data_IF_253239394785
#
_entry.id   IF_253239394785
#
_cell.length_a   1.000
_cell.length_b   1.000
_cell.length_c   1.000
_cell.angle_alpha   90.00
_cell.angle_beta   90.00
_cell.angle_gamma   90.00
#
_symmetry.space_group_name_H-M   'P 1'
#
loop_
_entity.id
_entity.type
_entity.pdbx_description
1 polymer ?
#
# COMPACT_ATOMS: atom_id res chain seq x y z
N UNK A 1 11.44 -3.17 29.84
CA UNK A 1 9.83 -3.59 30.18
C UNK A 1 9.65 -3.14 28.61
N UNK A 2 9.64 -3.91 27.82
CA UNK A 2 9.20 -4.26 26.72
C UNK A 2 7.32 -4.03 26.24
N UNK A 3 7.10 -3.14 26.05
CA UNK A 3 5.77 -2.85 24.77
C UNK A 3 5.40 -2.88 23.56
N UNK A 4 5.59 -4.28 23.12
CA UNK A 4 5.55 -4.75 21.53
C UNK A 4 4.36 -4.45 21.37
N UNK A 5 4.16 -3.66 20.91
CA UNK A 5 2.76 -3.11 19.88
C UNK A 5 2.96 -3.59 19.05
N UNK A 6 1.82 -5.27 19.71
CA UNK A 6 1.22 -5.95 18.83
C UNK A 6 -0.26 -5.18 17.97
N UNK A 7 0.19 -5.20 16.38
CA UNK A 7 -1.27 -5.19 15.79
C UNK A 7 -1.67 -6.80 15.97
N UNK A 8 -2.59 -6.82 16.73
CA UNK A 8 -3.04 -8.39 16.46
C UNK A 8 -3.98 -8.32 14.71
N UNK A 9 -3.83 -9.94 14.11
CA UNK A 9 -4.15 -10.32 13.41
C UNK A 9 -5.72 -9.65 13.41
N UNK A 10 -6.33 -8.87 12.61
CA UNK A 10 -7.42 -8.20 12.22
C UNK A 10 -7.49 -9.36 10.76
N UNK A 11 -8.22 -10.43 11.31
CA UNK A 11 -8.55 -11.50 10.99
C UNK A 11 -10.65 -11.11 10.57
N UNK A 12 -10.34 -10.40 9.23
CA UNK A 12 -12.34 -9.96 9.56
C UNK A 12 -12.78 -11.73 9.39
N UNK A 13 -12.92 -12.25 9.96
CA UNK A 13 -13.49 -13.33 10.23
C UNK A 13 -15.60 -12.79 9.95
N UNK A 14 -15.76 -13.01 8.93
CA UNK A 14 -17.07 -12.47 8.56
C UNK A 14 -17.72 -14.26 8.25
N UNK A 15 -19.28 -13.94 8.77
CA UNK A 15 -19.73 -14.87 8.36
C UNK A 15 -20.86 -14.76 7.09
N UNK A 16 -21.19 -15.16 6.10
CA UNK A 16 -21.72 -14.87 5.35
C UNK A 16 -23.26 -15.95 5.18
N UNK A 17 -24.19 -15.79 5.61
CA UNK A 17 -25.28 -16.20 5.44
C UNK A 17 -25.03 -17.81 6.52
N UNK A 18 -23.71 -17.87 7.53
CA UNK A 18 -23.51 -19.13 8.03
C UNK A 18 -22.65 -19.69 7.91
N UNK A 19 -21.70 -19.74 7.05
CA UNK A 19 -20.77 -20.51 6.34
C UNK A 19 -19.42 -19.41 6.48
N UNK A 20 -18.84 -20.25 6.87
CA UNK A 20 -17.01 -19.33 7.38
C UNK A 20 -16.45 -19.59 6.03
N UNK A 21 -16.44 -18.02 5.87
CA UNK A 21 -15.77 -16.97 4.45
C UNK A 21 -14.49 -17.50 4.37
N UNK A 22 -13.25 -17.97 5.33
CA UNK A 22 -12.23 -18.18 5.87
C UNK A 22 -11.96 -20.08 4.63
N UNK A 23 -13.04 -20.80 4.81
CA UNK A 23 -13.03 -21.39 4.01
C UNK A 23 -12.94 -21.66 2.24
N UNK A 24 -13.63 -20.42 1.87
CA UNK A 24 -14.18 -20.33 0.46
C UNK A 24 -13.18 -19.63 -0.71
N UNK A 25 -12.08 -19.14 -0.37
CA UNK A 25 -10.94 -18.36 -1.18
C UNK A 25 -10.11 -19.54 -1.80
N UNK A 26 -10.01 -19.63 -3.34
CA UNK A 26 -9.36 -20.50 -4.30
C UNK A 26 -8.01 -20.02 -4.57
N UNK A 27 -7.93 -18.38 -3.96
CA UNK A 27 -6.27 -18.03 -4.39
C UNK A 27 -6.10 -17.16 -3.34
N UNK A 28 -4.41 -16.85 -3.13
CA UNK A 28 -3.95 -16.08 -2.38
C UNK A 28 -3.45 -14.84 -2.96
N UNK A 29 -3.24 -13.59 -3.40
CA UNK A 29 -2.83 -12.66 -3.54
C UNK A 29 -1.61 -11.61 -2.99
N UNK A 30 -0.44 -12.06 -3.37
CA UNK A 30 0.54 -11.03 -2.33
C UNK A 30 0.58 -9.67 -2.90
N UNK A 31 0.38 -8.64 -1.98
CA UNK A 31 0.38 -6.90 -2.43
C UNK A 31 1.29 -6.70 -1.28
N UNK A 32 2.48 -6.11 -1.90
CA UNK A 32 3.41 -5.18 -1.59
C UNK A 32 3.22 -3.59 -1.28
N UNK A 33 3.46 -2.80 -0.51
CA UNK A 33 3.43 -1.18 -0.50
C UNK A 33 4.63 -1.16 -0.12
N UNK A 34 5.28 -0.34 -0.67
CA UNK A 34 6.88 0.34 -0.81
C UNK A 34 7.11 1.58 -1.21
N UNK A 35 8.08 2.28 -0.70
CA UNK A 35 8.31 4.16 -0.56
C UNK A 35 8.85 4.76 -0.25
N UNK A 36 8.97 5.86 0.43
CA UNK A 36 10.00 6.46 1.64
C UNK A 36 9.37 6.35 2.50
N UNK A 37 9.99 6.93 3.43
CA UNK A 37 9.24 6.72 4.93
C UNK A 37 8.39 8.16 4.90
N UNK A 38 7.27 8.14 5.92
CA UNK A 38 5.98 9.03 5.94
C UNK A 38 5.69 9.46 4.78
N UNK A 39 5.32 8.44 3.87
CA UNK A 39 4.52 8.58 2.67
C UNK A 39 3.68 8.25 2.66
N UNK A 40 2.94 7.20 3.65
CA UNK A 40 1.84 6.48 4.58
C UNK A 40 1.29 5.96 3.62
N UNK A 41 2.46 4.68 3.59
CA UNK A 41 1.75 3.38 3.65
C UNK A 41 1.35 2.63 4.61
N UNK A 42 1.85 2.45 5.86
CA UNK A 42 0.92 2.07 6.99
C UNK A 42 -0.40 2.94 7.26
N UNK A 43 -0.56 3.93 6.54
CA UNK A 43 -1.84 4.70 6.92
C UNK A 43 -3.12 4.32 5.56
N UNK A 44 -2.40 4.33 4.55
CA UNK A 44 -3.12 3.28 3.13
C UNK A 44 -3.64 2.20 3.90
N UNK A 45 -2.87 1.51 4.29
CA UNK A 45 -3.41 0.04 5.15
C UNK A 45 -4.65 -0.09 5.72
N UNK A 46 -3.71 0.71 7.19
CA UNK A 46 -4.91 0.77 8.11
C UNK A 46 -6.29 1.44 7.65
N UNK A 47 -6.35 2.36 7.09
CA UNK A 47 -7.53 2.65 6.16
C UNK A 47 -8.32 2.04 5.61
N UNK A 48 -7.66 0.95 4.77
CA UNK A 48 -8.18 0.18 3.60
C UNK A 48 -8.99 -1.05 4.68
N UNK A 49 -7.94 -1.80 5.68
CA UNK A 49 -8.52 -2.70 6.55
C UNK A 49 -9.39 -2.41 7.73
N UNK A 50 -9.64 -1.40 8.14
CA UNK A 50 -9.84 -0.57 9.22
C UNK A 50 -11.44 -0.12 9.21
N UNK A 51 -10.75 1.03 8.26
CA UNK A 51 -11.91 2.42 7.70
C UNK A 51 -11.37 3.33 8.81
N UNK A 52 -10.19 2.92 9.31
CA UNK A 52 -9.79 4.49 10.12
C UNK A 52 -8.66 4.39 9.64
N UNK A 53 -8.33 6.43 9.96
CA UNK A 53 -6.95 6.35 10.05
C UNK A 53 -6.01 6.52 11.29
N UNK A 54 -4.63 6.04 11.36
CA UNK A 54 -4.28 5.98 12.51
C UNK A 54 -4.04 7.23 13.44
N UNK A 55 -4.26 7.71 14.35
CA UNK A 55 -3.76 8.98 15.68
C UNK A 55 -2.72 8.74 15.32
N UNK A 56 -2.34 10.67 15.40
CA UNK A 56 -0.84 11.08 14.84
C UNK A 56 -0.25 11.01 16.34
N UNK A 57 -0.56 10.55 17.29
CA UNK A 57 0.75 10.56 18.26
C UNK A 57 1.12 9.17 18.54
N UNK A 58 0.71 7.66 17.56
CA UNK A 58 1.10 6.61 17.18
C UNK A 58 2.00 6.56 15.98
N UNK A 59 2.13 7.63 15.42
CA UNK A 59 3.09 7.20 13.94
C UNK A 59 4.07 7.56 14.09
N UNK A 60 4.81 5.87 14.94
CA UNK A 60 5.87 5.33 14.93
C UNK A 60 6.48 4.87 13.58
N UNK A 61 7.80 5.17 12.95
CA UNK A 61 8.17 4.61 11.83
C UNK A 61 8.50 2.99 11.52
N UNK A 62 7.58 2.55 10.72
CA UNK A 62 7.50 1.04 10.65
C UNK A 62 9.37 0.40 10.05
N UNK A 63 9.51 -0.50 11.21
CA UNK A 63 11.07 -0.75 11.75
C UNK A 63 10.93 -2.06 10.77
N UNK A 64 9.90 -3.06 10.88
CA UNK A 64 10.18 -4.25 10.30
C UNK A 64 8.79 -3.97 9.82
N UNK A 65 8.79 -5.09 8.15
CA UNK A 65 8.17 -5.62 7.25
C UNK A 65 7.06 -6.19 8.25
N UNK A 66 5.20 -5.58 8.55
CA UNK A 66 4.57 -6.47 8.82
C UNK A 66 3.09 -6.71 7.82
N UNK A 67 2.56 -7.70 8.09
CA UNK A 67 1.14 -8.19 7.25
C UNK A 67 0.39 -8.28 7.90
N UNK A 68 -1.06 -7.76 6.78
CA UNK A 68 -2.30 -7.93 7.08
C UNK A 68 -2.70 -8.77 6.09
N UNK A 69 -3.60 -9.54 6.29
CA UNK A 69 -5.17 -10.16 5.39
C UNK A 69 -6.13 -9.49 5.57
N UNK A 70 -7.32 -9.96 4.34
CA UNK A 70 -8.28 -9.08 3.85
C UNK A 70 -9.10 -10.26 2.87
N UNK A 71 -10.17 -11.00 3.33
CA UNK A 71 -11.11 -11.36 1.84
C UNK A 71 -11.62 -10.60 1.28
N UNK A 72 -11.41 -10.68 0.42
CA UNK A 72 -12.35 -9.78 -0.90
C UNK A 72 -13.16 -10.42 -2.09
N UNK A 73 -14.18 -10.13 -2.00
CA UNK A 73 -15.48 -10.82 -3.07
C UNK A 73 -14.76 -10.16 -4.52
N UNK A 74 -15.00 -11.40 -5.46
CA UNK A 74 -14.69 -11.16 -6.52
C UNK A 74 -16.25 -10.61 -7.22
N UNK A 75 -15.89 -9.57 -8.41
CA UNK A 75 -17.30 -9.48 -9.38
C UNK A 75 -18.13 -10.48 -10.08
N UNK A 76 -17.37 -11.75 -10.23
CA UNK A 76 -17.31 -12.60 -11.15
C UNK A 76 -17.76 -13.75 -10.20
N UNK A 77 -17.67 -13.69 -8.39
CA UNK A 77 -18.11 -14.78 -7.89
C UNK A 77 -16.91 -15.47 -7.12
N UNK A 78 -16.92 -15.50 -5.98
CA UNK A 78 -15.77 -16.24 -5.19
C UNK A 78 -15.58 -15.10 -4.22
N UNK A 79 -13.84 -15.38 -4.00
CA UNK A 79 -13.37 -15.41 -2.93
C UNK A 79 -12.06 -15.21 -2.98
N UNK A 80 -11.22 -14.00 -2.76
CA UNK A 80 -9.68 -14.01 -2.94
C UNK A 80 -8.61 -13.53 -1.60
N UNK A 81 -7.74 -14.17 -0.95
CA UNK A 81 -7.29 -13.73 0.34
C UNK A 81 -6.25 -12.49 -0.39
N UNK A 82 -6.24 -11.30 0.32
CA UNK A 82 -5.51 -10.38 0.01
C UNK A 82 -4.38 -10.52 1.07
N UNK A 83 -2.98 -11.00 0.94
CA UNK A 83 -2.19 -10.58 1.70
C UNK A 83 -1.06 -9.57 1.33
N UNK A 84 -1.32 -7.85 2.52
CA UNK A 84 -1.07 -6.84 1.98
C UNK A 84 0.17 -6.62 3.29
N UNK A 85 1.11 -6.65 2.32
CA UNK A 85 2.52 -6.44 3.32
C UNK A 85 2.93 -4.23 3.25
N UNK A 86 3.00 -4.10 4.67
CA UNK A 86 3.35 -2.98 4.88
C UNK A 86 5.17 -3.35 5.14
N UNK A 87 6.31 -2.65 4.32
CA UNK A 87 7.59 -2.56 4.30
C UNK A 87 7.71 -1.23 5.36
N UNK A 88 8.79 -1.29 5.65
CA UNK A 88 9.67 0.01 6.00
C UNK A 88 9.96 0.74 5.04
N UNK A 89 9.94 2.05 5.26
CA UNK A 89 10.50 2.83 4.08
C UNK A 89 11.54 3.83 4.55
N UNK A 90 12.77 2.67 5.40
CA UNK A 90 13.93 3.37 5.43
C UNK A 90 14.89 2.67 4.69
N UNK A 91 15.72 2.92 4.27
CA UNK A 91 16.73 2.52 2.83
C UNK A 91 17.75 1.59 3.34
N UNK A 92 17.66 1.98 5.12
CA UNK A 92 18.55 1.09 6.14
C UNK A 92 18.51 -0.37 5.84
N UNK A 93 16.79 -1.05 5.74
CA UNK A 93 16.50 -1.83 5.91
C UNK A 93 16.29 -3.02 4.72
N UNK A 94 16.87 -2.32 3.49
CA UNK A 94 16.31 -2.79 2.41
C UNK A 94 17.06 -4.38 2.05
N UNK A 95 17.79 -4.59 2.81
CA UNK A 95 18.17 -6.07 2.91
C UNK A 95 17.35 -7.11 3.28
N UNK A 96 16.59 -6.61 4.25
CA UNK A 96 15.93 -7.19 4.99
C UNK A 96 14.02 -7.38 4.03
N UNK A 97 14.08 -6.57 3.19
CA UNK A 97 12.85 -6.18 2.34
C UNK A 97 13.11 -6.81 1.43
N UNK A 98 14.06 -7.63 0.36
CA UNK A 98 14.50 -7.91 -0.49
C UNK A 98 13.56 -9.08 -0.40
N UNK A 99 13.14 -10.05 0.70
CA UNK A 99 12.46 -11.59 0.51
C UNK A 99 11.18 -11.26 0.73
N UNK A 100 10.55 -9.74 0.99
CA UNK A 100 9.54 -9.60 0.91
C UNK A 100 8.86 -8.82 -0.50
N UNK A 101 9.76 -8.97 -1.62
CA UNK A 101 9.12 -8.31 -2.84
C UNK A 101 8.75 -9.77 -3.69
N UNK A 102 9.73 -10.88 -3.37
CA UNK A 102 9.15 -12.42 -3.76
C UNK A 102 7.64 -12.58 -3.96
N UNK A 103 7.43 -13.26 -5.14
CA UNK A 103 6.07 -13.66 -5.28
C UNK A 103 4.83 -12.68 -5.20
N UNK A 104 4.83 -11.27 -5.72
CA UNK A 104 4.50 -10.51 -4.94
C UNK A 104 3.73 -10.04 -6.10
N UNK A 105 2.02 -10.69 -6.28
CA UNK A 105 1.31 -10.35 -7.29
C UNK A 105 0.72 -8.63 -8.01
N UNK A 106 0.47 -8.00 -6.74
CA UNK A 106 0.91 -6.86 -6.66
C UNK A 106 1.69 -5.88 -5.76
N UNK A 107 2.15 -4.28 -6.56
CA UNK A 107 3.11 -3.85 -5.77
C UNK A 107 2.69 -2.30 -6.10
N UNK A 108 2.23 -1.91 -4.96
CA UNK A 108 2.10 -0.30 -4.98
C UNK A 108 3.21 0.43 -4.62
N UNK A 109 4.01 1.40 -5.27
CA UNK A 109 4.71 2.36 -4.77
C UNK A 109 4.57 4.05 -4.52
N UNK A 110 4.21 4.12 -3.33
CA UNK A 110 3.77 5.04 -2.65
C UNK A 110 4.83 6.19 -2.60
N UNK A 111 4.26 7.53 -3.15
CA UNK A 111 4.95 8.71 -2.97
C UNK A 111 3.85 9.45 -2.10
N UNK A 112 4.57 11.01 -1.35
CA UNK A 112 3.79 12.04 -1.14
C UNK A 112 3.89 13.08 -1.85
N UNK A 113 2.59 13.68 -2.60
CA UNK A 113 2.35 14.65 -3.17
C UNK A 113 3.08 15.86 -3.07
N UNK A 114 3.13 16.25 -1.87
CA UNK A 114 4.02 17.46 -1.35
C UNK A 114 5.09 17.49 -1.05
N UNK A 115 5.97 16.17 -1.31
CA UNK A 115 7.10 15.84 -1.07
C UNK A 115 7.94 15.46 -2.34
N UNK A 116 8.74 16.07 -3.05
CA UNK A 116 9.55 16.33 -4.41
C UNK A 116 10.28 14.89 -4.17
N UNK A 117 11.27 15.34 -3.24
CA UNK A 117 12.08 13.87 -2.87
C UNK A 117 11.73 12.56 -2.62
N UNK A 118 10.41 12.30 -2.22
CA UNK A 118 9.75 11.21 -2.52
C UNK A 118 9.10 10.65 -4.01
N UNK A 119 8.92 11.72 -4.86
CA UNK A 119 8.70 10.96 -6.13
C UNK A 119 9.78 10.95 -6.73
N UNK A 120 11.11 11.93 -6.13
CA UNK A 120 12.43 11.21 -7.44
C UNK A 120 12.94 9.94 -7.01
N UNK A 121 12.73 9.30 -5.79
CA UNK A 121 13.16 7.91 -5.43
C UNK A 121 11.99 6.92 -6.21
N UNK A 122 11.32 7.23 -6.96
CA UNK A 122 10.31 6.05 -7.41
C UNK A 122 10.91 5.40 -8.53
N UNK A 123 12.14 5.86 -9.05
CA UNK A 123 12.64 4.80 -10.16
C UNK A 123 13.43 3.62 -9.77
N UNK A 124 13.97 3.90 -8.16
CA UNK A 124 14.53 3.21 -7.41
C UNK A 124 13.64 2.59 -6.56
N UNK A 125 12.75 2.00 -6.18
CA UNK A 125 11.64 1.29 -5.76
C UNK A 125 11.06 0.34 -7.06
N UNK A 126 10.48 1.18 -8.18
CA UNK A 126 10.40 0.58 -9.03
C UNK A 126 11.09 -0.28 -9.66
N UNK A 127 12.37 -0.31 -9.78
CA UNK A 127 13.22 -0.90 -10.42
C UNK A 127 13.92 -2.02 -9.11
N UNK A 128 14.33 -2.06 -8.14
CA UNK A 128 13.72 -2.95 -7.23
C UNK A 128 12.82 -3.60 -6.95
N UNK A 129 11.49 -3.24 -7.06
CA UNK A 129 10.36 -4.44 -7.44
C UNK A 129 10.27 -4.74 -8.41
N UNK A 130 10.66 -4.48 -9.79
CA UNK A 130 10.60 -5.00 -11.07
C UNK A 130 11.71 -6.36 -10.88
N UNK A 131 12.94 -6.38 -10.22
CA UNK A 131 13.99 -7.37 -10.11
C UNK A 131 14.20 -7.93 -9.38
N UNK A 132 12.67 -8.32 -8.27
CA UNK A 132 12.60 -9.20 -7.20
C UNK A 132 11.21 -9.73 -7.56
N UNK A 133 10.36 -9.42 -7.55
CA UNK A 133 9.07 -9.48 -7.81
C UNK A 133 8.57 -10.92 -9.12
N UNK A 134 7.17 -11.48 -8.88
CA UNK A 134 6.82 -12.25 -10.12
C UNK A 134 6.92 -10.72 -11.49
N UNK A 135 7.11 -11.83 -12.55
CA UNK A 135 6.97 -11.12 -14.46
C UNK A 135 5.81 -10.48 -14.15
N UNK A 136 4.31 -11.00 -13.74
CA UNK A 136 3.36 -10.76 -13.74
C UNK A 136 2.77 -9.85 -12.91
N UNK A 137 3.66 -9.31 -11.48
CA UNK A 137 3.28 -8.30 -11.16
C UNK A 137 2.83 -7.25 -11.72
N UNK A 138 1.42 -6.50 -11.07
CA UNK A 138 0.73 -5.52 -11.14
C UNK A 138 1.09 -4.59 -10.36
N UNK A 139 1.75 -3.20 -11.28
CA UNK A 139 1.86 -1.99 -10.41
C UNK A 139 1.49 -1.20 -10.63
N UNK A 140 1.59 -0.44 -9.54
CA UNK A 140 0.97 1.19 -9.35
C UNK A 140 1.38 1.98 -8.36
N UNK A 141 1.53 3.25 -9.49
CA UNK A 141 2.12 4.15 -8.58
C UNK A 141 1.10 5.36 -7.93
N UNK A 142 1.33 5.21 -6.75
CA UNK A 142 0.32 6.11 -6.04
C UNK A 142 1.08 7.20 -5.41
N UNK A 143 0.13 8.49 -5.41
CA UNK A 143 0.35 9.68 -4.74
C UNK A 143 -0.61 9.89 -3.59
N UNK A 144 -0.36 9.73 -2.57
CA UNK A 144 -1.00 10.01 -1.40
C UNK A 144 -0.90 11.56 -0.67
N UNK A 145 -1.53 11.45 0.20
CA UNK A 145 -1.50 12.90 0.83
C UNK A 145 -2.42 14.48 -0.05
N UNK A 146 -3.30 13.48 -0.61
CA UNK A 146 -4.79 14.91 -1.92
C UNK A 146 -5.30 15.40 -0.95
N UNK A 147 -5.57 15.16 0.71
CA UNK A 147 -5.63 16.31 1.38
C UNK A 147 -5.10 17.43 1.47
N UNK A 148 -4.30 16.96 1.67
CA UNK A 148 -3.07 18.21 1.60
C UNK A 148 -3.22 19.06 0.56
N UNK A 149 -3.27 19.32 -0.43
CA UNK A 149 -3.63 20.19 -1.59
C UNK A 149 -4.51 20.01 -2.13
N UNK A 150 -5.53 19.67 -2.00
CA UNK A 150 -7.09 19.96 -1.40
C UNK A 150 -7.66 20.79 -1.08
N UNK A 151 -6.38 21.54 0.23
CA UNK A 151 -6.87 22.13 1.38
C UNK A 151 -6.05 23.40 0.88
N UNK A 152 -5.05 23.24 0.18
CA UNK A 152 -3.45 24.30 -0.39
C UNK A 152 -2.95 23.72 -1.09
N UNK A 153 -3.74 24.08 -2.78
CA UNK A 153 -2.52 23.61 -3.89
C UNK A 153 -0.95 24.14 -4.19
N UNK A 154 -0.87 25.26 -3.20
CA UNK A 154 0.49 25.48 -3.10
C UNK A 154 1.54 24.49 -2.28
N UNK A 155 0.71 23.25 -1.63
CA UNK A 155 2.04 22.38 -1.20
C UNK A 155 2.10 21.64 -2.37
N UNK A 156 1.63 21.39 -3.03
CA UNK A 156 1.89 20.27 -3.98
C UNK A 156 3.29 20.67 -4.62
N UNK A 157 3.85 19.71 -4.25
CA UNK A 157 5.34 19.50 -5.34
C UNK A 157 5.60 18.74 -6.55
N UNK A 158 4.59 17.91 -6.70
CA UNK A 158 4.41 16.94 -7.77
C UNK A 158 3.46 16.61 -8.53
N UNK A 159 3.29 17.29 -9.99
CA UNK A 159 2.01 17.46 -10.31
C UNK A 159 1.48 15.96 -10.78
N UNK A 160 0.03 16.14 -10.98
CA UNK A 160 -0.09 15.46 -11.36
C UNK A 160 0.00 14.57 -13.00
N UNK A 161 -0.16 15.85 -13.71
CA UNK A 161 0.82 15.44 -14.93
C UNK A 161 2.34 14.89 -15.33
N UNK A 162 2.89 14.92 -14.39
CA UNK A 162 4.20 14.48 -14.52
C UNK A 162 4.06 12.88 -13.46
N UNK A 163 3.11 13.14 -13.14
CA UNK A 163 3.06 11.86 -11.78
C UNK A 163 2.58 10.66 -13.31
N UNK A 164 1.35 11.26 -13.35
CA UNK A 164 0.92 10.39 -14.75
C UNK A 164 1.25 10.17 -16.17
N UNK A 165 2.08 10.70 -16.87
CA UNK A 165 3.23 10.88 -17.43
C UNK A 165 4.43 9.59 -17.34
N UNK A 166 5.12 9.76 -15.51
CA UNK A 166 5.63 8.71 -15.47
C UNK A 166 5.31 7.24 -15.36
N UNK A 167 4.23 7.33 -14.91
CA UNK A 167 3.15 6.18 -15.01
C UNK A 167 3.07 5.14 -16.27
N UNK A 168 2.51 6.14 -16.82
CA UNK A 168 2.42 5.80 -18.60
C UNK A 168 3.70 5.22 -18.95
N UNK A 169 4.68 5.79 -19.05
CA UNK A 169 6.21 5.50 -19.81
C UNK A 169 6.52 4.13 -19.40
N UNK A 170 6.11 3.90 -17.71
CA UNK A 170 6.98 2.51 -17.32
C UNK A 170 5.88 1.54 -16.71
N UNK A 171 4.62 1.52 -17.58
CA UNK A 171 3.30 0.84 -17.60
C UNK A 171 2.86 0.35 -16.24
N UNK A 172 2.74 1.40 -15.15
CA UNK A 172 1.87 1.49 -14.60
C UNK A 172 0.71 1.72 -14.53
N UNK A 173 -0.49 1.34 -13.70
CA UNK A 173 -1.66 2.05 -12.82
C UNK A 173 -1.15 3.20 -12.17
N UNK A 174 -2.04 4.47 -11.98
CA UNK A 174 -1.53 5.79 -11.58
C UNK A 174 -3.18 5.75 -10.62
N UNK A 175 -2.89 6.25 -9.33
CA UNK A 175 -3.95 6.94 -8.93
C UNK A 175 -3.20 7.91 -7.50
N UNK A 176 -4.35 9.09 -6.93
CA UNK A 176 -3.74 10.01 -6.22
C UNK A 176 -4.57 9.32 -5.14
N UNK A 177 -4.22 9.46 -3.71
CA UNK A 177 -5.18 8.90 -2.64
C UNK A 177 -5.27 10.09 -1.55
N UNK A 178 -5.95 10.04 -0.75
CA UNK A 178 -6.20 10.79 0.50
C UNK A 178 -6.36 9.50 1.31
N UNK A 179 -5.25 8.70 2.53
CA UNK A 179 -5.67 7.89 3.55
C UNK A 179 -6.66 8.36 4.49
N UNK A 180 -6.48 10.05 4.70
CA UNK A 180 -7.31 11.11 5.93
C UNK A 180 -8.53 10.67 5.42
N UNK A 181 -8.90 10.85 4.24
CA UNK A 181 -10.45 11.73 3.76
C UNK A 181 -10.57 10.23 2.52
N UNK A 182 -10.13 8.58 3.11
CA UNK A 182 -10.82 7.72 2.20
C UNK A 182 -10.68 7.79 0.77
N UNK A 183 -10.04 8.56 0.34
CA UNK A 183 -10.29 8.90 -1.29
C UNK A 183 -9.71 7.98 -1.93
N UNK A 184 -9.82 7.48 -2.46
CA UNK A 184 -9.12 6.38 -3.47
C UNK A 184 -8.82 4.77 -2.88
N UNK A 185 -8.79 4.69 -1.66
CA UNK A 185 -8.00 3.63 -0.70
C UNK A 185 -8.67 2.84 -0.86
N UNK A 186 -9.90 1.88 -1.69
CA UNK A 186 -10.53 0.74 -2.33
C UNK A 186 -10.14 0.68 -3.46
N UNK A 187 -9.94 1.85 -4.29
CA UNK A 187 -9.76 1.41 -6.18
C UNK A 187 -8.24 1.00 -6.15
N UNK A 188 -7.22 1.37 -4.92
CA UNK A 188 -6.03 0.65 -5.55
C UNK A 188 -5.24 -0.39 -4.74
N UNK A 189 -6.25 -1.32 -4.17
CA UNK A 189 -6.17 -2.68 -3.99
C UNK A 189 -7.46 -3.59 -4.97
N UNK A 190 -8.18 -3.40 -5.51
CA UNK A 190 -9.81 -3.64 -5.97
C UNK A 190 -9.53 -3.62 -7.75
#
# INVERSE_FOLDING_TARGET
METSGRYEMLSVSGFDNGIDIEARYNQIYKIILIGDTNVGKTSIIAKYLTGTFPQPNNTIPTIAAEFATKIIQIKEGGYIKAQIWDTAGQERYKSITYHHYRKSAGGLIVYDITKRSSFDNISTWLKDLKDLADEKCIIALVGNKLDIVQNNEKKREVSKEEAKSFAYLNHLLFYETSALNDENIVDIFE
#
